data_IF_942413091705
#
_entry.id   IF_942413091705
#
_cell.length_a   1.000
_cell.length_b   1.000
_cell.length_c   1.000
_cell.angle_alpha   90.00
_cell.angle_beta   90.00
_cell.angle_gamma   90.00
#
_symmetry.space_group_name_H-M   'P 1'
#
loop_
_entity.id
_entity.type
_entity.pdbx_description
1 polymer ?
#
# COMPACT_ATOMS: atom_id res chain seq x y z
N UNK A 1 -37.11 28.26 40.30
CA UNK A 1 -37.28 28.06 38.90
C UNK A 1 -36.56 26.46 38.56
N UNK A 2 -37.23 25.37 38.47
CA UNK A 2 -37.74 24.63 37.43
C UNK A 2 -36.87 24.11 36.69
N UNK A 3 -35.89 22.69 36.56
CA UNK A 3 -36.53 21.12 36.39
C UNK A 3 -36.27 21.42 34.92
N UNK A 4 -35.35 20.41 34.50
CA UNK A 4 -35.91 18.87 33.98
C UNK A 4 -34.99 18.05 33.31
N UNK A 5 -34.80 17.31 33.97
CA UNK A 5 -33.73 16.17 33.24
C UNK A 5 -34.54 15.33 32.24
N UNK A 6 -34.13 15.10 30.86
CA UNK A 6 -34.81 14.10 29.78
C UNK A 6 -33.65 13.38 30.03
N UNK A 7 -34.21 11.89 30.25
CA UNK A 7 -33.46 10.43 30.09
C UNK A 7 -34.19 10.28 28.84
N UNK A 8 -34.05 9.15 27.75
CA UNK A 8 -34.47 8.71 26.82
C UNK A 8 -33.86 7.38 26.56
N UNK A 9 -33.14 6.25 26.73
CA UNK A 9 -34.65 5.16 26.58
C UNK A 9 -34.85 5.05 24.85
N UNK A 10 -34.41 3.82 24.83
CA UNK A 10 -34.29 2.60 24.61
C UNK A 10 -34.32 1.66 23.66
N UNK A 11 -33.52 0.61 23.10
CA UNK A 11 -33.92 -0.65 22.67
C UNK A 11 -34.59 0.01 20.98
N UNK A 12 -33.96 -1.16 19.82
CA UNK A 12 -34.48 -1.63 18.82
C UNK A 12 -33.28 -2.69 18.67
N UNK A 13 -33.45 -4.33 19.15
CA UNK A 13 -34.86 -4.91 18.09
C UNK A 13 -33.42 -5.68 16.81
N UNK A 14 -33.45 -7.07 17.43
CA UNK A 14 -32.91 -7.82 16.50
C UNK A 14 -34.09 -8.02 15.53
N UNK A 15 -33.90 -8.15 14.10
CA UNK A 15 -33.85 -9.53 13.04
C UNK A 15 -32.93 -9.11 11.95
N UNK A 16 -32.24 -10.36 11.74
CA UNK A 16 -32.71 -11.46 10.90
C UNK A 16 -32.71 -11.74 9.66
N UNK A 17 -31.85 -12.63 8.87
CA UNK A 17 -31.68 -13.12 7.81
C UNK A 17 -30.46 -14.32 7.76
N UNK A 18 -30.43 -15.10 7.94
CA UNK A 18 -29.72 -16.59 7.63
C UNK A 18 -29.80 -16.59 6.30
N UNK A 19 -28.63 -16.02 5.42
CA UNK A 19 -28.90 -16.75 4.14
C UNK A 19 -27.75 -17.93 3.89
N UNK A 20 -28.34 -19.32 4.07
CA UNK A 20 -27.33 -20.44 4.01
C UNK A 20 -27.80 -20.05 1.92
N UNK A 21 -26.31 -20.28 1.56
CA UNK A 21 -25.99 -20.76 0.33
C UNK A 21 -25.40 -21.68 -0.25
N UNK A 22 -26.43 -22.74 -0.37
CA UNK A 22 -25.65 -24.00 -1.06
C UNK A 22 -24.97 -23.99 -1.71
N UNK A 23 -24.02 -25.18 -1.05
CA UNK A 23 -23.07 -25.94 -1.96
C UNK A 23 -23.00 -26.11 -3.56
N UNK A 24 -21.77 -25.46 -4.24
CA UNK A 24 -22.44 -26.48 -5.65
C UNK A 24 -20.72 -26.69 -6.18
N UNK A 25 -20.91 -28.15 -5.69
CA UNK A 25 -19.52 -28.84 -6.22
C UNK A 25 -19.84 -29.43 -7.84
N UNK A 26 -18.33 -28.51 -8.61
CA UNK A 26 -18.42 -28.38 -10.04
C UNK A 26 -17.27 -29.69 -10.14
N UNK A 27 -17.38 -30.79 -10.22
CA UNK A 27 -16.11 -32.04 -10.86
C UNK A 27 -15.79 -31.21 -11.81
N UNK A 28 -13.97 -30.98 -11.77
CA UNK A 28 -13.34 -30.94 -12.98
C UNK A 28 -12.91 -32.39 -13.72
N UNK A 29 -13.00 -32.28 -14.66
CA UNK A 29 -12.16 -34.01 -14.91
C UNK A 29 -10.94 -33.24 -15.33
N UNK A 30 -10.07 -34.31 -15.45
CA UNK A 30 -8.67 -34.85 -15.61
C UNK A 30 -8.68 -35.01 -16.68
N UNK A 31 -7.82 -34.15 -17.47
CA UNK A 31 -6.98 -34.50 -19.20
C UNK A 31 -5.90 -34.08 -19.47
N UNK A 32 -5.16 -35.01 -19.19
CA UNK A 32 -3.36 -34.87 -19.27
C UNK A 32 -3.58 -35.15 -20.39
N UNK A 33 -2.98 -34.81 -21.65
CA UNK A 33 -2.21 -35.00 -22.66
C UNK A 33 -0.67 -34.19 -22.77
N UNK A 34 -0.02 -35.25 -22.85
CA UNK A 34 1.52 -34.89 -23.25
C UNK A 34 1.62 -34.70 -24.53
N UNK A 35 2.28 -33.28 -25.31
CA UNK A 35 2.16 -32.97 -26.42
C UNK A 35 4.02 -32.75 -26.25
N UNK A 36 4.33 -33.78 -27.14
CA UNK A 36 6.18 -33.81 -27.12
C UNK A 36 6.01 -32.61 -28.08
N UNK A 37 6.70 -31.72 -27.60
CA UNK A 37 7.78 -30.60 -28.49
C UNK A 37 9.09 -31.49 -28.48
N UNK A 38 9.32 -31.84 -30.20
CA UNK A 38 10.44 -32.01 -30.54
C UNK A 38 10.96 -31.21 -30.54
N UNK A 39 12.43 -31.01 -29.88
CA UNK A 39 13.91 -30.22 -30.01
C UNK A 39 13.98 -30.22 -31.32
N UNK A 40 13.93 -28.87 -31.94
CA UNK A 40 14.69 -28.35 -32.89
C UNK A 40 16.02 -28.21 -32.27
N UNK A 41 16.99 -28.34 -33.63
CA UNK A 41 18.52 -28.51 -33.65
C UNK A 41 18.70 -26.74 -33.32
N UNK A 42 19.75 -26.70 -32.07
CA UNK A 42 20.15 -24.87 -32.04
C UNK A 42 20.45 -25.19 -33.41
N UNK A 43 21.02 -24.30 -33.94
CA UNK A 43 22.33 -23.55 -35.39
C UNK A 43 23.64 -23.28 -34.18
N UNK A 44 24.71 -23.51 -34.78
CA UNK A 44 25.75 -23.49 -33.80
C UNK A 44 26.26 -22.10 -34.45
N UNK A 45 26.56 -21.20 -33.50
CA UNK A 45 26.94 -20.02 -33.70
C UNK A 45 28.35 -20.09 -34.52
N UNK A 46 28.89 -19.22 -35.68
CA UNK A 46 29.90 -19.01 -35.98
C UNK A 46 30.95 -18.31 -34.85
N UNK A 47 32.24 -18.63 -35.02
CA UNK A 47 33.39 -18.09 -34.53
C UNK A 47 33.42 -16.51 -34.79
N UNK A 48 32.98 -15.85 -34.98
CA UNK A 48 33.13 -14.24 -35.05
C UNK A 48 32.25 -13.04 -33.80
N UNK A 49 32.61 -13.27 -32.99
CA UNK A 49 31.77 -12.35 -31.92
C UNK A 49 32.62 -11.28 -31.61
N UNK A 50 32.25 -10.41 -32.34
CA UNK A 50 32.79 -9.05 -32.16
C UNK A 50 33.06 -9.02 -30.57
N UNK A 51 34.13 -8.07 -30.12
CA UNK A 51 34.30 -8.01 -28.89
C UNK A 51 33.67 -6.67 -28.73
N UNK A 52 32.14 -6.24 -27.90
CA UNK A 52 31.63 -5.38 -27.21
C UNK A 52 32.01 -5.16 -26.28
N UNK A 53 32.77 -3.84 -26.38
CA UNK A 53 33.09 -3.30 -25.30
C UNK A 53 32.30 -3.54 -24.11
N UNK A 54 32.62 -3.96 -23.22
CA UNK A 54 31.49 -3.91 -21.86
C UNK A 54 30.22 -2.81 -21.64
N UNK A 55 29.56 -3.30 -21.82
CA UNK A 55 28.77 -2.06 -21.55
C UNK A 55 28.66 -1.54 -20.06
N UNK A 56 28.92 0.33 -20.13
CA UNK A 56 28.60 0.70 -18.77
C UNK A 56 28.55 0.69 -17.79
N UNK A 57 28.98 -0.37 -16.29
CA UNK A 57 28.03 -1.09 -15.14
C UNK A 57 27.07 -0.06 -15.34
N UNK A 58 26.15 -0.88 -15.54
CA UNK A 58 24.40 -0.07 -15.12
C UNK A 58 24.73 0.72 -13.88
N UNK A 59 24.86 1.99 -13.63
CA UNK A 59 24.47 2.57 -12.80
C UNK A 59 23.18 2.25 -11.97
N UNK A 60 23.44 1.83 -10.71
CA UNK A 60 22.41 0.87 -10.06
C UNK A 60 21.47 2.13 -9.74
N UNK A 61 20.12 2.00 -10.64
CA UNK A 61 18.83 2.77 -10.56
C UNK A 61 17.83 2.68 -8.57
N UNK A 62 18.71 3.80 -8.37
CA UNK A 62 18.39 4.09 -6.75
C UNK A 62 17.09 4.85 -7.20
N UNK A 63 15.72 4.45 -7.16
CA UNK A 63 14.48 4.93 -7.26
C UNK A 63 14.74 6.05 -6.23
N UNK A 64 14.44 7.60 -6.28
CA UNK A 64 14.08 8.00 -5.80
C UNK A 64 12.78 8.57 -5.41
N UNK A 65 12.38 8.01 -4.53
CA UNK A 65 10.72 8.10 -3.82
C UNK A 65 9.84 9.52 -3.45
N UNK A 66 10.85 10.30 -3.06
CA UNK A 66 10.34 11.75 -2.69
C UNK A 66 9.76 12.50 -4.14
N UNK A 67 11.04 12.31 -4.70
CA UNK A 67 11.25 12.90 -6.80
C UNK A 67 9.81 12.39 -7.25
N UNK A 68 9.48 11.66 -6.89
CA UNK A 68 8.32 10.67 -7.77
C UNK A 68 7.26 10.54 -7.46
N UNK A 69 7.25 10.97 -5.72
CA UNK A 69 6.04 11.49 -5.02
C UNK A 69 5.52 12.79 -5.09
N UNK A 70 5.90 13.65 -5.47
CA UNK A 70 5.97 15.35 -5.86
C UNK A 70 5.36 15.72 -4.66
N UNK A 71 6.51 15.29 -3.18
CA UNK A 71 6.09 15.94 -2.08
C UNK A 71 6.65 17.23 -2.24
N UNK A 72 5.37 18.24 -1.44
CA UNK A 72 6.17 20.05 -1.33
C UNK A 72 5.56 20.58 -2.61
N UNK A 73 5.64 19.86 -3.94
CA UNK A 73 5.31 20.77 -5.01
C UNK A 73 3.66 20.96 -5.00
N UNK A 74 3.65 22.29 -5.35
CA UNK A 74 1.72 22.68 -5.55
C UNK A 74 0.73 21.42 -5.75
N UNK A 75 -0.22 21.43 -5.23
CA UNK A 75 -1.17 20.47 -5.12
C UNK A 75 -1.88 21.22 -6.65
N UNK A 76 -2.50 19.52 -6.73
CA UNK A 76 -3.10 19.53 -8.45
C UNK A 76 -4.44 20.16 -8.24
N UNK A 77 -4.73 21.90 -9.35
CA UNK A 77 -5.65 22.09 -8.82
C UNK A 77 -6.95 21.47 -10.27
N UNK A 78 -7.73 20.93 -9.16
CA UNK A 78 -8.87 20.36 -9.85
C UNK A 78 -9.03 19.44 -10.76
N UNK A 79 -10.30 19.92 -11.52
CA UNK A 79 -10.88 18.32 -12.28
C UNK A 79 -9.57 18.25 -13.74
N UNK A 80 -9.25 19.28 -13.98
CA UNK A 80 -8.15 19.24 -15.57
C UNK A 80 -6.61 19.00 -14.93
N UNK A 81 -6.41 18.83 -13.55
CA UNK A 81 -4.75 19.33 -13.30
C UNK A 81 -4.37 17.69 -14.22
N UNK A 82 -4.37 17.21 -14.91
CA UNK A 82 -4.26 15.97 -15.72
C UNK A 82 -3.13 14.99 -14.74
N UNK A 83 -3.57 15.08 -13.14
CA UNK A 83 -2.85 14.05 -12.28
C UNK A 83 -2.77 12.68 -12.94
N UNK A 84 -1.72 12.13 -13.55
CA UNK A 84 -1.21 11.06 -14.00
C UNK A 84 -1.77 9.94 -13.45
N UNK A 85 -2.65 9.36 -13.80
CA UNK A 85 -3.79 8.11 -13.27
C UNK A 85 -2.58 7.44 -12.09
N UNK A 86 -1.81 7.79 -11.60
CA UNK A 86 -0.73 7.07 -10.91
C UNK A 86 -0.52 7.51 -9.43
N UNK A 87 -1.45 8.33 -8.86
CA UNK A 87 -1.74 8.45 -7.59
C UNK A 87 -3.29 8.16 -7.22
N UNK A 88 -3.24 7.25 -6.22
CA UNK A 88 -4.64 6.51 -5.65
C UNK A 88 -5.12 7.63 -4.56
N UNK A 89 -4.64 8.49 -4.13
CA UNK A 89 -4.69 9.61 -3.12
C UNK A 89 -3.41 10.83 -2.93
N UNK A 90 -3.69 12.00 -2.87
CA UNK A 90 -3.14 13.12 -2.57
C UNK A 90 -3.50 14.14 -1.50
N UNK A 91 -2.82 14.24 -0.55
CA UNK A 91 -2.92 14.84 0.70
C UNK A 91 -2.29 16.47 0.30
N UNK A 92 -3.48 17.56 0.59
CA UNK A 92 -2.66 19.14 0.27
C UNK A 92 -2.62 19.02 1.90
N UNK A 93 -1.77 20.20 2.50
CA UNK A 93 -1.20 20.73 3.40
C UNK A 93 -2.49 22.04 3.22
N UNK A 94 -2.55 23.23 4.35
CA UNK A 94 -3.53 24.59 4.14
C UNK A 94 -2.36 25.46 2.97
N UNK A 95 -1.55 25.49 2.67
CA UNK A 95 -0.64 26.25 1.85
C UNK A 95 -0.83 26.07 0.16
N UNK A 96 -1.41 24.77 -0.11
CA UNK A 96 -2.01 24.18 -1.52
C UNK A 96 -1.10 23.85 -1.73
N UNK A 97 0.23 22.88 -1.01
CA UNK A 97 1.09 21.79 -1.29
C UNK A 97 1.16 20.48 -0.94
N UNK A 98 1.43 19.39 -1.84
CA UNK A 98 1.70 17.97 -1.28
C UNK A 98 1.98 17.65 -0.18
N UNK A 99 1.57 17.49 0.80
CA UNK A 99 2.14 16.95 2.10
C UNK A 99 2.04 15.39 2.64
N UNK A 100 1.24 14.54 1.56
CA UNK A 100 1.34 12.89 1.22
C UNK A 100 0.70 12.91 -0.12
N UNK A 101 1.19 11.10 -0.47
CA UNK A 101 0.39 10.69 -1.64
C UNK A 101 0.40 9.19 -1.42
N UNK A 102 -0.56 8.55 -1.89
CA UNK A 102 -1.17 7.13 -2.01
C UNK A 102 -0.69 6.94 -3.30
N UNK A 103 0.28 5.94 -3.48
CA UNK A 103 0.60 5.43 -4.94
C UNK A 103 0.50 3.91 -4.99
N UNK A 104 0.41 3.28 -6.55
CA UNK A 104 0.56 1.31 -6.25
C UNK A 104 1.91 0.96 -6.10
N UNK A 105 2.32 0.13 -4.98
CA UNK A 105 3.63 -0.24 -4.74
C UNK A 105 4.27 -0.65 -5.96
N UNK A 106 3.99 -0.97 -7.01
CA UNK A 106 5.12 -0.83 -8.52
C UNK A 106 5.15 0.50 -8.96
N UNK A 107 5.09 2.01 -8.82
CA UNK A 107 4.81 2.87 -9.15
C UNK A 107 5.66 3.53 -8.45
N UNK A 108 5.65 3.41 -6.73
CA UNK A 108 6.47 4.40 -5.51
C UNK A 108 7.58 3.41 -5.26
N UNK A 109 8.47 3.14 -5.92
CA UNK A 109 9.66 1.95 -5.77
C UNK A 109 10.35 2.37 -4.61
N UNK A 110 11.15 1.91 -4.18
CA UNK A 110 12.05 1.99 -2.93
C UNK A 110 11.64 2.60 -1.92
N UNK A 111 10.27 2.40 -1.40
CA UNK A 111 9.75 2.58 -0.54
C UNK A 111 9.64 1.28 1.01
N UNK A 112 10.08 1.48 1.81
CA UNK A 112 10.50 3.06 2.58
C UNK A 112 12.06 3.04 2.21
N UNK A 113 12.77 3.96 1.74
CA UNK A 113 14.27 4.40 1.36
C UNK A 113 15.23 3.44 2.59
N UNK A 114 16.47 3.24 2.28
CA UNK A 114 17.11 2.60 2.78
C UNK A 114 17.43 3.23 4.52
N UNK A 115 17.69 4.65 4.81
CA UNK A 115 17.53 5.35 5.94
C UNK A 115 16.91 5.37 6.77
N UNK A 116 15.44 4.64 6.24
CA UNK A 116 13.78 5.27 7.13
C UNK A 116 14.17 3.96 8.38
N UNK A 117 13.88 4.14 9.64
CA UNK A 117 13.92 3.47 10.49
C UNK A 117 12.38 2.47 10.35
N UNK A 118 12.22 1.33 10.42
CA UNK A 118 11.33 0.73 10.19
C UNK A 118 10.63 0.13 11.58
N UNK A 119 9.35 0.74 11.52
CA UNK A 119 8.84 0.86 12.88
C UNK A 119 7.90 -0.65 13.28
N UNK A 120 7.53 -1.37 12.13
CA UNK A 120 6.99 -2.14 11.94
C UNK A 120 7.34 -2.92 10.64
N UNK A 121 7.36 -4.11 10.43
CA UNK A 121 7.43 -4.94 9.43
C UNK A 121 6.51 -6.24 9.84
N UNK A 122 5.80 -6.82 8.94
CA UNK A 122 4.79 -8.33 9.04
C UNK A 122 5.77 -8.65 8.01
N UNK A 123 6.94 -9.59 7.88
CA UNK A 123 6.80 -10.58 7.00
C UNK A 123 6.34 -11.46 7.12
N UNK A 124 4.67 -11.57 6.16
CA UNK A 124 3.91 -13.29 6.87
C UNK A 124 4.95 -14.43 6.71
N UNK A 125 5.10 -15.11 7.73
CA UNK A 125 5.81 -16.21 8.28
C UNK A 125 4.48 -17.91 7.52
N UNK A 126 3.77 -17.70 7.45
CA UNK A 126 2.46 -18.63 7.45
C UNK A 126 1.49 -18.48 6.63
N UNK A 127 1.36 -17.61 5.51
CA UNK A 127 -0.62 -17.12 5.05
C UNK A 127 0.18 -16.38 3.21
N UNK A 128 -0.54 -16.82 2.49
CA UNK A 128 -0.66 -16.29 1.24
C UNK A 128 0.68 -15.55 0.76
N UNK A 129 1.73 -16.13 -0.20
CA UNK A 129 2.95 -15.61 -0.20
C UNK A 129 2.91 -14.51 -1.13
N UNK A 130 3.40 -13.37 -0.62
CA UNK A 130 4.42 -12.27 -1.45
C UNK A 130 3.28 -10.55 -0.44
N UNK A 131 2.24 -11.21 0.17
CA UNK A 131 1.75 -10.67 1.37
C UNK A 131 2.89 -9.66 1.88
N UNK A 132 2.67 -8.26 2.50
CA UNK A 132 3.92 -7.24 3.49
C UNK A 132 2.90 -5.99 3.95
N UNK A 133 3.44 -5.67 5.25
CA UNK A 133 3.08 -4.25 5.68
C UNK A 133 4.27 -3.83 6.32
N UNK A 134 5.03 -2.72 5.57
CA UNK A 134 6.09 -2.11 6.42
C UNK A 134 5.51 -1.00 6.38
N UNK A 135 6.22 -0.32 7.68
CA UNK A 135 5.74 0.69 7.82
C UNK A 135 7.41 1.08 8.77
N UNK A 136 8.08 2.68 8.06
CA UNK A 136 8.99 3.26 8.40
C UNK A 136 8.78 4.82 8.91
N UNK A 137 9.90 5.51 9.44
CA UNK A 137 9.66 6.95 9.55
C UNK A 137 11.36 7.40 9.20
N UNK A 138 11.45 8.85 8.20
CA UNK A 138 12.76 8.91 8.06
C UNK A 138 12.84 10.54 8.58
N UNK A 139 13.28 11.08 9.77
CA UNK A 139 12.85 12.19 10.60
C UNK A 139 11.30 11.98 10.79
N UNK A 140 10.73 13.47 10.31
CA UNK A 140 9.07 13.73 10.28
C UNK A 140 8.31 12.95 8.86
N UNK A 141 9.28 12.35 8.06
CA UNK A 141 8.42 11.33 7.04
C UNK A 141 7.97 9.93 6.87
N UNK A 142 6.80 9.72 6.99
CA UNK A 142 5.83 8.36 6.81
C UNK A 142 5.71 8.15 5.42
N UNK A 143 6.59 6.47 5.87
CA UNK A 143 6.30 5.60 4.82
C UNK A 143 5.91 4.55 4.93
N UNK A 144 4.81 4.02 4.43
CA UNK A 144 4.19 2.95 4.19
C UNK A 144 4.00 2.15 2.83
N UNK A 145 4.71 0.50 3.24
CA UNK A 145 4.03 0.18 1.91
C UNK A 145 3.56 -1.31 2.80
N UNK A 146 2.34 -1.76 1.56
CA UNK A 146 1.54 -2.43 1.60
C UNK A 146 1.22 -3.34 0.77
N UNK A 147 1.89 -4.50 0.55
CA UNK A 147 1.78 -5.65 -0.50
C UNK A 147 0.13 -6.00 -0.26
N UNK A 148 -0.50 -6.40 -0.87
CA UNK A 148 -1.59 -7.63 -0.82
C UNK A 148 -1.50 -8.72 -2.11
N UNK A 149 -0.36 -8.99 -3.39
CA UNK A 149 -0.21 -9.88 -3.56
C UNK A 149 1.35 -9.63 -4.80
N UNK A 150 2.43 -10.45 -3.94
CA UNK A 150 3.66 -10.57 -3.79
C UNK A 150 4.22 -11.39 -5.27
N UNK A 151 3.01 -11.94 -5.56
CA UNK A 151 3.17 -13.31 -6.74
C UNK A 151 2.36 -12.87 -7.63
N UNK A 152 1.28 -12.03 -7.92
CA UNK A 152 0.48 -11.84 -8.82
C UNK A 152 1.40 -11.27 -10.58
N UNK A 153 0.82 -11.24 -10.97
CA UNK A 153 1.68 -10.83 -12.87
C UNK A 153 1.88 -9.02 -12.40
N UNK A 154 1.74 -8.46 -11.71
CA UNK A 154 2.18 -7.32 -11.00
C UNK A 154 2.22 -7.25 -9.74
N UNK A 155 3.00 -6.70 -8.53
CA UNK A 155 2.87 -5.89 -7.32
C UNK A 155 1.87 -5.43 -7.34
N UNK A 156 0.70 -6.24 -6.47
CA UNK A 156 -0.35 -5.09 -6.20
C UNK A 156 -0.22 -4.64 -4.58
N UNK A 157 -0.73 -3.78 -4.67
CA UNK A 157 -0.68 -3.08 -3.41
C UNK A 157 -0.92 -1.47 -3.14
N UNK A 158 -0.24 -0.55 -2.31
CA UNK A 158 -0.01 0.80 -2.28
C UNK A 158 0.67 0.83 -1.21
N UNK A 159 1.98 2.58 -1.61
CA UNK A 159 2.35 2.79 -0.63
C UNK A 159 2.18 4.17 -1.07
N UNK A 160 2.28 4.40 0.75
CA UNK A 160 2.36 6.11 1.26
C UNK A 160 3.90 6.52 1.33
N UNK A 161 3.89 7.90 1.08
CA UNK A 161 4.35 8.92 1.66
C UNK A 161 4.08 10.32 1.93
N UNK A 162 4.10 10.28 3.44
CA UNK A 162 3.55 11.65 3.90
C UNK A 162 4.83 12.42 4.80
N UNK A 163 4.92 14.05 4.69
CA UNK A 163 5.19 15.08 5.88
C UNK A 163 4.32 15.64 6.90
N UNK A 164 4.50 14.69 8.32
CA UNK A 164 3.99 14.22 9.39
C UNK A 164 3.25 16.01 9.95
N UNK A 165 4.06 16.49 10.13
CA UNK A 165 3.99 17.98 10.40
C UNK A 165 3.14 18.62 9.79
N UNK A 166 2.89 18.42 8.00
CA UNK A 166 2.11 19.06 7.26
C UNK A 166 1.12 18.21 7.23
N UNK A 167 0.66 17.45 7.15
CA UNK A 167 -0.76 17.00 6.68
C UNK A 167 -1.74 16.95 7.90
N UNK A 168 -2.78 17.00 7.31
CA UNK A 168 -4.07 17.71 8.35
C UNK A 168 -4.05 16.54 9.23
N UNK A 169 -5.09 16.75 10.37
CA UNK A 169 -5.44 15.85 11.13
C UNK A 169 -6.40 14.57 10.58
N UNK A 170 -7.23 15.07 9.75
CA UNK A 170 -7.95 14.37 9.20
C UNK A 170 -7.65 13.39 8.18
N UNK A 171 -6.39 13.98 7.15
CA UNK A 171 -5.80 13.02 6.63
C UNK A 171 -4.89 12.04 6.91
N UNK A 172 -4.53 12.28 8.16
CA UNK A 172 -3.71 11.29 9.67
C UNK A 172 -4.92 10.28 9.55
N UNK A 173 -6.01 10.74 10.44
CA UNK A 173 -7.16 9.87 10.81
C UNK A 173 -7.00 8.86 9.54
N UNK A 174 -7.38 9.28 8.15
CA UNK A 174 -7.83 8.38 7.00
C UNK A 174 -6.58 7.10 7.21
N UNK A 175 -5.65 7.59 7.22
CA UNK A 175 -3.82 6.75 7.05
C UNK A 175 -4.19 5.75 8.17
N UNK A 176 -4.51 6.24 9.66
CA UNK A 176 -4.65 5.18 10.77
C UNK A 176 -5.40 4.69 10.67
N UNK A 177 -6.91 4.47 10.57
CA UNK A 177 -8.02 4.22 10.31
C UNK A 177 -7.76 2.97 8.87
N UNK A 178 -6.49 3.21 7.61
CA UNK A 178 -6.28 2.24 6.44
C UNK A 178 -5.28 1.28 7.10
N UNK A 179 -4.99 1.34 8.39
CA UNK A 179 -3.98 0.51 9.22
C UNK A 179 -4.40 0.24 10.44
N UNK A 180 -6.22 0.22 10.24
CA UNK A 180 -6.78 -0.71 11.55
C UNK A 180 -6.19 0.35 12.99
N UNK A 181 -5.98 0.96 12.88
CA UNK A 181 -5.22 2.13 14.75
C UNK A 181 -6.19 3.16 15.01
N UNK A 182 -6.62 3.38 16.03
CA UNK A 182 -7.52 4.41 16.36
C UNK A 182 -7.66 5.73 15.92
N UNK A 183 -8.27 6.52 15.89
CA UNK A 183 -8.69 7.47 14.79
C UNK A 183 -8.09 8.91 16.29
N UNK A 184 -8.01 8.37 17.42
CA UNK A 184 -7.59 9.54 18.20
C UNK A 184 -6.40 8.37 19.41
N UNK A 185 -5.25 8.90 19.93
CA UNK A 185 -5.16 10.42 19.84
C UNK A 185 -4.48 10.48 17.81
N UNK A 186 -4.23 11.57 17.11
CA UNK A 186 -3.82 11.71 16.00
C UNK A 186 -2.45 11.40 15.81
N UNK A 187 -1.44 10.73 15.33
CA UNK A 187 -0.24 10.09 15.25
C UNK A 187 0.31 11.38 13.89
N UNK A 188 1.08 12.38 14.65
CA UNK A 188 1.47 13.83 14.09
C UNK A 188 2.93 13.77 14.05
N UNK A 189 3.56 12.61 14.61
CA UNK A 189 5.07 13.09 14.89
C UNK A 189 5.78 11.34 14.84
N UNK A 190 7.03 11.06 14.90
CA UNK A 190 7.63 9.80 14.64
C UNK A 190 7.40 9.02 15.77
N UNK A 191 7.20 9.68 17.20
CA UNK A 191 7.01 9.05 17.98
C UNK A 191 6.23 8.50 18.46
N UNK A 192 5.11 9.23 17.82
CA UNK A 192 3.75 8.87 18.02
C UNK A 192 3.23 7.30 17.04
N UNK A 193 3.86 7.33 16.05
CA UNK A 193 3.76 6.32 15.01
C UNK A 193 4.56 5.26 15.56
N UNK A 194 5.65 5.21 15.96
CA UNK A 194 6.41 4.13 16.29
C UNK A 194 6.12 3.55 17.81
N UNK A 195 5.32 4.36 18.44
CA UNK A 195 4.41 3.48 19.70
C UNK A 195 2.88 2.91 19.34
N UNK A 196 2.17 3.56 18.31
CA UNK A 196 1.08 2.62 17.61
C UNK A 196 1.67 1.44 16.84
N UNK A 197 2.64 1.72 15.86
CA UNK A 197 3.03 0.68 15.26
C UNK A 197 3.34 -0.96 15.88
N UNK A 198 3.44 -0.42 16.79
CA UNK A 198 4.07 -1.78 18.41
C UNK A 198 2.21 -2.83 18.54
N UNK A 199 1.40 -1.96 18.11
CA UNK A 199 -0.12 -2.41 18.14
C UNK A 199 -0.48 -2.96 17.37
N UNK A 200 -0.40 -2.64 15.89
CA UNK A 200 -0.20 -3.24 14.69
C UNK A 200 -0.53 -4.93 14.73
N UNK A 201 -1.56 -5.92 14.37
CA UNK A 201 -1.71 -6.95 14.41
C UNK A 201 -2.24 -7.16 13.62
N UNK A 202 -2.31 -8.57 12.89
CA UNK A 202 -2.88 -9.04 11.70
C UNK A 202 -4.69 -8.80 11.16
N UNK A 203 -4.78 -9.12 12.83
CA UNK A 203 -6.68 -9.17 12.94
C UNK A 203 -7.64 -7.98 12.83
N UNK A 204 -6.32 -7.00 13.13
CA UNK A 204 -6.84 -5.15 12.62
C UNK A 204 -6.32 -4.85 11.56
N UNK A 205 -6.02 -5.35 10.68
CA UNK A 205 -6.01 -4.89 9.38
C UNK A 205 -7.24 -5.06 8.23
N UNK A 206 -8.27 -4.16 8.14
CA UNK A 206 -8.85 -4.57 7.09
C UNK A 206 -8.59 -5.42 6.04
N UNK A 207 -10.07 -6.58 5.63
CA UNK A 207 -9.54 -7.75 4.72
C UNK A 207 -9.55 -6.91 3.36
N UNK A 208 -8.93 -6.80 2.67
CA UNK A 208 -8.69 -6.62 1.03
C UNK A 208 -9.47 -5.71 0.00
N UNK A 209 -10.62 -4.89 0.78
CA UNK A 209 -11.18 -4.09 -0.09
C UNK A 209 -10.40 -2.42 0.26
N UNK A 210 -9.90 -1.92 -1.23
CA UNK A 210 -9.51 -0.12 -1.34
C UNK A 210 -10.90 0.06 -1.45
N UNK A 211 -10.63 1.05 -0.96
CA UNK A 211 -11.83 2.43 -1.05
C UNK A 211 -11.31 3.52 -1.67
N UNK A 212 -9.88 3.08 -2.39
CA UNK A 212 -9.58 4.28 -3.32
C UNK A 212 -9.50 3.48 -4.69
#
# INVERSE_FOLDING_TARGET
>A
MTARRRRLALAHVLSGALLLCACSRADRPLASTAADRARAPVPSAGPDAEVHDPLPRDEVFVPDPVGRSGLGQPCPGGADSGLDRTYLAVFCDESGRISGVVMPVDVLHGVPPPRAEVLHEHPDPRDVPGQSLTVAVEGERLWIRRVTCGRCRRVMGWSMVGDLPRMRAEDLVQVQARLGLPAEPVLRDARAWREASRTLTRERLPAGRSPW
#
